data_IF_776098854021
#
_entry.id   IF_776098854021
#
_cell.length_a   1.000
_cell.length_b   1.000
_cell.length_c   1.000
_cell.angle_alpha   90.00
_cell.angle_beta   90.00
_cell.angle_gamma   90.00
#
_symmetry.space_group_name_H-M   'P 1'
#
loop_
_entity.id
_entity.type
_entity.pdbx_description
1 polymer ?
#
# COMPACT_ATOMS: atom_id res chain seq x y z
N UNK A 1 17.54 -39.08 2.85
CA UNK A 1 16.82 -38.83 3.97
C UNK A 1 16.44 -37.38 3.65
N UNK A 2 15.31 -36.76 2.66
CA UNK A 2 14.78 -35.49 2.56
C UNK A 2 14.78 -34.50 4.21
N UNK A 3 15.27 -33.71 5.10
CA UNK A 3 15.25 -33.01 6.06
C UNK A 3 13.36 -32.59 5.41
N UNK A 4 12.37 -32.51 6.46
CA UNK A 4 11.35 -32.29 6.39
C UNK A 4 11.37 -30.87 6.86
N UNK A 5 11.57 -29.99 5.90
CA UNK A 5 11.85 -28.47 6.10
C UNK A 5 10.36 -27.79 7.21
N UNK A 6 10.63 -27.49 8.10
CA UNK A 6 9.30 -27.07 8.67
C UNK A 6 8.03 -26.24 8.37
N UNK A 7 6.32 -26.52 7.82
CA UNK A 7 5.75 -25.44 7.24
C UNK A 7 6.75 -24.58 7.79
N UNK A 8 6.16 -23.26 6.56
CA UNK A 8 6.00 -22.03 6.80
C UNK A 8 4.81 -21.03 7.15
N UNK A 9 5.38 -20.72 8.53
CA UNK A 9 3.68 -20.19 9.09
C UNK A 9 3.48 -18.73 9.02
N UNK A 10 1.91 -19.06 8.18
CA UNK A 10 1.52 -17.82 8.32
C UNK A 10 0.44 -16.64 9.07
N UNK A 11 0.58 -15.47 9.32
CA UNK A 11 -0.96 -14.87 9.53
C UNK A 11 -1.25 -14.18 8.47
N UNK A 12 -2.84 -14.73 8.90
CA UNK A 12 -3.89 -13.65 7.53
C UNK A 12 -4.25 -12.58 8.30
N UNK A 13 -4.14 -11.43 8.10
CA UNK A 13 -4.63 -10.20 8.74
C UNK A 13 -5.69 -9.04 7.39
N UNK A 14 -7.23 -9.41 7.29
CA UNK A 14 -7.76 -8.73 6.59
C UNK A 14 -9.29 -9.07 7.51
N UNK A 15 -9.95 -7.35 7.38
CA UNK A 15 -11.01 -6.96 8.11
C UNK A 15 -12.25 -7.54 7.34
N UNK A 16 -12.16 -8.47 5.83
CA UNK A 16 -12.79 -9.34 5.43
C UNK A 16 -13.24 -10.52 5.23
N UNK A 17 -14.50 -10.67 6.78
CA UNK A 17 -14.40 -12.12 6.82
C UNK A 17 -14.72 -13.28 5.83
N UNK A 18 -15.37 -13.15 4.50
CA UNK A 18 -15.21 -13.79 3.40
C UNK A 18 -14.06 -14.18 2.94
N UNK A 19 -13.49 -13.14 2.27
CA UNK A 19 -12.61 -12.64 1.49
C UNK A 19 -10.64 -14.10 2.22
N UNK A 20 -10.64 -13.57 3.90
CA UNK A 20 -9.78 -13.95 4.81
C UNK A 20 -10.07 -15.29 5.26
N UNK A 21 -11.43 -15.95 4.92
CA UNK A 21 -11.41 -17.44 5.33
C UNK A 21 -11.33 -17.95 3.57
N UNK A 22 -11.68 -17.38 2.77
CA UNK A 22 -11.33 -17.93 1.33
C UNK A 22 -9.62 -18.02 0.99
N UNK A 23 -8.69 -16.86 1.94
CA UNK A 23 -7.16 -17.30 1.77
C UNK A 23 -6.79 -18.46 2.52
N UNK A 24 -7.52 -18.35 4.00
CA UNK A 24 -6.94 -19.55 4.79
C UNK A 24 -7.14 -20.90 4.35
N UNK A 25 -8.39 -20.96 3.44
CA UNK A 25 -8.78 -21.96 3.02
C UNK A 25 -8.01 -22.56 1.92
N UNK A 26 -7.16 -21.36 0.78
CA UNK A 26 -6.13 -21.64 -0.40
C UNK A 26 -5.19 -21.89 0.59
N UNK A 27 -4.55 -21.25 1.19
CA UNK A 27 -3.13 -21.71 2.13
C UNK A 27 -2.75 -22.88 2.52
N UNK A 28 -4.00 -23.39 3.38
CA UNK A 28 -3.72 -24.52 3.83
C UNK A 28 -3.92 -25.44 2.84
N UNK A 29 -4.67 -25.43 1.32
CA UNK A 29 -4.40 -26.12 0.45
C UNK A 29 -3.11 -26.49 -0.35
N UNK A 30 -1.69 -25.78 -0.03
CA UNK A 30 -0.63 -25.96 -0.63
C UNK A 30 0.26 -26.31 0.79
N UNK A 31 0.99 -27.61 -0.06
CA UNK A 31 2.03 -27.89 1.39
C UNK A 31 3.11 -27.25 1.14
N UNK A 32 3.48 -27.40 2.62
CA UNK A 32 4.47 -26.50 3.45
C UNK A 32 3.99 -25.13 3.78
N UNK A 33 2.54 -24.70 3.48
CA UNK A 33 1.93 -23.45 4.77
C UNK A 33 1.35 -23.98 5.53
N UNK A 34 1.14 -23.32 6.40
CA UNK A 34 0.16 -23.18 7.45
C UNK A 34 0.07 -21.86 8.19
N UNK A 35 -1.15 -21.99 8.11
CA UNK A 35 -1.75 -20.57 8.87
C UNK A 35 -1.74 -20.76 10.19
N UNK A 36 -1.12 -20.09 11.53
CA UNK A 36 -0.90 -20.41 12.58
C UNK A 36 -2.08 -19.01 13.50
N UNK A 37 -1.50 -18.06 12.93
CA UNK A 37 -2.80 -16.94 13.07
C UNK A 37 -3.52 -16.14 12.03
N UNK A 38 -5.08 -15.24 12.73
CA UNK A 38 -5.76 -14.59 11.81
C UNK A 38 -5.72 -13.32 12.60
N UNK A 39 -6.14 -12.24 11.90
CA UNK A 39 -6.47 -11.13 12.46
C UNK A 39 -7.42 -10.10 11.59
N UNK A 40 -8.34 -9.53 12.02
CA UNK A 40 -9.31 -8.31 11.63
C UNK A 40 -9.24 -6.99 11.98
N UNK A 41 -8.13 -6.08 12.96
CA UNK A 41 -7.69 -5.06 12.52
C UNK A 41 -5.96 -4.69 13.34
N UNK A 42 -6.04 -3.56 13.40
CA UNK A 42 -4.89 -3.48 13.70
C UNK A 42 -4.22 -4.27 15.42
N UNK A 43 -4.92 -3.84 16.08
CA UNK A 43 -4.93 -4.46 17.40
C UNK A 43 -4.38 -5.98 17.58
N UNK A 44 -5.16 -6.51 16.98
CA UNK A 44 -5.67 -7.97 16.91
C UNK A 44 -4.21 -8.59 16.20
N UNK A 45 -3.94 -7.83 15.16
CA UNK A 45 -2.64 -7.76 14.07
C UNK A 45 -1.76 -8.01 15.02
N UNK A 46 -0.81 -6.85 16.04
CA UNK A 46 0.10 -6.93 16.37
C UNK A 46 0.06 -7.88 18.03
N UNK A 47 -1.23 -7.79 18.51
CA UNK A 47 -1.15 -9.25 19.93
C UNK A 47 -0.69 -10.71 18.85
N UNK A 48 -1.63 -10.73 17.84
CA UNK A 48 -1.08 -12.24 17.28
C UNK A 48 0.19 -12.56 16.66
N UNK A 49 1.18 -11.58 16.39
CA UNK A 49 2.00 -11.23 16.03
C UNK A 49 3.05 -11.80 17.12
N UNK A 50 2.75 -11.15 18.69
CA UNK A 50 3.72 -11.31 19.18
C UNK A 50 3.70 -12.72 20.02
N UNK A 51 2.64 -12.65 20.30
CA UNK A 51 2.13 -14.80 20.72
C UNK A 51 2.07 -15.87 19.78
N UNK A 52 2.41 -15.38 18.83
CA UNK A 52 2.56 -16.60 17.65
C UNK A 52 3.60 -16.71 16.93
N UNK A 53 4.28 -17.46 16.90
CA UNK A 53 5.36 -17.98 15.91
C UNK A 53 4.78 -17.67 13.97
N UNK A 54 5.27 -16.81 13.69
CA UNK A 54 4.93 -16.34 12.21
C UNK A 54 6.24 -16.10 12.19
N UNK A 55 6.51 -16.98 10.44
CA UNK A 55 7.49 -16.46 9.46
C UNK A 55 7.06 -15.18 8.64
N UNK A 56 5.64 -15.40 8.37
CA UNK A 56 5.11 -14.41 7.37
C UNK A 56 4.13 -14.15 7.71
N UNK A 57 3.78 -12.72 7.48
CA UNK A 57 2.07 -11.78 7.84
C UNK A 57 2.01 -11.36 6.22
N UNK A 58 0.34 -11.95 5.54
CA UNK A 58 0.07 -11.80 4.41
C UNK A 58 -0.82 -10.34 5.62
N UNK A 59 -0.92 -8.88 4.92
CA UNK A 59 -1.23 -8.04 5.55
C UNK A 59 -2.53 -7.08 5.15
N UNK A 60 -3.59 -6.99 4.70
CA UNK A 60 -4.53 -5.92 3.57
C UNK A 60 -3.96 -4.67 4.50
N UNK A 61 -4.00 -3.43 3.66
CA UNK A 61 -4.13 -2.52 3.97
C UNK A 61 -5.07 -1.57 4.75
N UNK A 62 -6.33 -1.90 4.42
CA UNK A 62 -7.36 -1.40 4.43
C UNK A 62 -7.79 -2.59 5.61
N UNK A 63 -8.27 -1.82 6.90
CA UNK A 63 -8.62 -2.79 8.03
C UNK A 63 -9.76 -1.82 8.83
N UNK A 64 -10.87 -1.76 8.14
CA UNK A 64 -11.64 -1.08 8.33
C UNK A 64 -11.25 0.14 8.36
N UNK A 65 -11.95 1.12 9.43
CA UNK A 65 -11.13 2.63 9.65
C UNK A 65 -9.67 2.81 9.96
N UNK A 66 -8.79 1.95 10.12
CA UNK A 66 -7.65 1.24 10.56
C UNK A 66 -7.15 1.14 9.58
N UNK A 67 -5.35 1.57 9.22
CA UNK A 67 -4.68 1.56 8.58
C UNK A 67 -3.04 0.43 8.34
N UNK A 68 -3.34 -0.94 7.65
CA UNK A 68 -2.29 -2.26 7.91
C UNK A 68 -0.99 -1.55 7.79
N UNK A 69 -0.64 -0.28 6.77
CA UNK A 69 0.76 0.27 6.97
C UNK A 69 1.06 0.39 8.58
N UNK A 70 0.12 1.22 9.56
CA UNK A 70 0.63 0.99 11.01
C UNK A 70 0.48 -0.23 11.58
N UNK A 71 0.23 -0.99 11.18
CA UNK A 71 -0.04 -2.48 11.73
C UNK A 71 1.63 -3.06 11.10
N UNK A 72 1.60 -3.09 9.98
CA UNK A 72 2.94 -3.45 9.57
C UNK A 72 4.34 -2.46 10.27
N UNK A 73 4.26 -1.32 10.41
CA UNK A 73 5.40 -0.48 11.06
C UNK A 73 5.58 -1.36 12.40
N UNK A 74 4.47 -1.18 13.06
CA UNK A 74 4.54 -2.18 14.84
C UNK A 74 4.87 -3.65 14.75
N UNK A 75 4.53 -4.35 13.65
CA UNK A 75 4.82 -5.68 14.21
C UNK A 75 6.63 -5.72 13.12
N UNK A 76 6.93 -4.83 12.15
CA UNK A 76 8.40 -4.62 12.03
C UNK A 76 9.36 -4.19 13.22
N UNK A 77 8.50 -3.23 14.26
CA UNK A 77 9.81 -2.68 14.82
C UNK A 77 9.89 -3.92 15.70
N UNK A 78 8.39 -4.29 15.88
CA UNK A 78 8.50 -5.59 17.72
C UNK A 78 9.43 -7.03 17.11
N UNK A 79 9.38 -6.79 15.87
CA UNK A 79 9.12 -8.72 15.56
C UNK A 79 10.19 -8.62 13.77
N UNK A 80 11.83 -7.85 13.89
CA UNK A 80 12.04 -7.78 13.01
C UNK A 80 12.59 -8.96 11.73
N UNK A 81 12.27 -9.87 12.26
CA UNK A 81 12.22 -11.67 12.05
C UNK A 81 11.82 -11.77 10.90
N UNK A 82 9.94 -11.18 11.00
CA UNK A 82 8.63 -11.59 10.65
C UNK A 82 8.99 -10.70 9.31
N UNK A 83 8.41 -11.60 7.96
CA UNK A 83 8.17 -11.05 6.86
C UNK A 83 7.09 -10.35 6.53
N UNK A 84 6.87 -9.00 6.16
CA UNK A 84 5.15 -8.49 5.84
C UNK A 84 4.86 -8.77 4.28
N UNK A 85 4.02 -9.32 3.83
CA UNK A 85 3.33 -9.77 1.88
C UNK A 85 2.23 -9.01 2.69
N UNK A 86 2.22 -7.68 1.87
CA UNK A 86 0.77 -6.29 1.62
C UNK A 86 0.53 -7.17 0.66
N UNK A 87 -1.20 -7.36 0.86
CA UNK A 87 -2.40 -8.14 0.18
C UNK A 87 -3.57 -7.14 -0.03
N UNK A 88 -3.54 -6.38 -1.40
CA UNK A 88 -5.04 -5.27 -1.22
C UNK A 88 -5.60 -5.01 -2.72
N UNK A 89 -6.70 -4.92 -2.89
CA UNK A 89 -7.76 -4.14 -3.70
C UNK A 89 -7.23 -3.23 -4.69
N UNK A 90 -6.24 -2.36 -4.38
CA UNK A 90 -5.51 -1.46 -4.80
C UNK A 90 -4.93 -0.50 -5.38
N UNK A 91 -4.73 -0.42 -6.11
CA UNK A 91 -2.78 -0.68 -7.33
C UNK A 91 -2.87 1.14 -7.39
N UNK A 92 -2.60 1.66 -5.95
CA UNK A 92 -1.97 2.76 -5.63
C UNK A 92 -0.73 2.56 -5.48
N UNK A 93 -0.05 3.41 -5.98
CA UNK A 93 1.48 3.62 -5.94
C UNK A 93 1.75 4.17 -4.42
N UNK A 94 1.27 5.17 -3.79
CA UNK A 94 1.33 5.99 -2.94
C UNK A 94 1.05 4.80 -1.51
N UNK A 95 0.11 4.30 -1.76
CA UNK A 95 -0.46 3.45 -0.13
C UNK A 95 0.60 1.87 -0.57
N UNK A 96 1.30 1.45 -1.56
CA UNK A 96 2.42 0.77 -1.92
C UNK A 96 3.45 1.08 -1.19
N UNK A 97 3.67 2.39 -1.50
CA UNK A 97 4.99 2.94 -1.10
C UNK A 97 5.36 2.95 0.21
N UNK A 98 3.75 3.72 0.68
CA UNK A 98 3.99 3.62 2.46
C UNK A 98 4.23 2.31 3.26
N UNK A 99 3.51 1.39 2.54
CA UNK A 99 3.60 -0.04 3.02
C UNK A 99 5.27 -0.55 3.18
N UNK A 100 6.02 0.03 1.87
CA UNK A 100 7.17 -0.36 1.69
C UNK A 100 8.40 0.53 2.82
N UNK A 101 7.99 1.31 3.05
CA UNK A 101 8.66 2.41 4.22
C UNK A 101 8.30 1.89 5.44
N UNK A 102 6.92 1.43 5.85
CA UNK A 102 6.75 0.71 7.22
C UNK A 102 7.21 -0.64 7.20
N UNK A 103 8.51 -1.28 6.18
CA UNK A 103 8.77 -2.30 6.04
C UNK A 103 8.21 -3.70 5.66
N UNK A 104 7.12 -3.24 4.90
CA UNK A 104 6.74 -4.50 3.69
C UNK A 104 7.73 -4.88 3.05
N UNK A 105 8.04 -6.21 3.07
CA UNK A 105 9.33 -6.81 1.85
C UNK A 105 8.12 -7.18 0.20
N UNK A 106 7.19 -7.40 0.10
CA UNK A 106 6.22 -7.60 -1.01
C UNK A 106 4.92 -7.13 -0.89
N UNK A 107 4.09 -7.31 -2.10
CA UNK A 107 3.23 -6.63 -2.32
C UNK A 107 2.24 -7.58 -3.74
N UNK A 108 1.11 -7.88 -3.39
CA UNK A 108 0.36 -8.35 -4.34
C UNK A 108 -0.86 -7.60 -4.31
N UNK A 109 -1.80 -7.93 -5.26
CA UNK A 109 -3.31 -7.56 -5.84
C UNK A 109 -4.22 -9.01 -4.86
N UNK A 110 -5.08 -8.76 -3.96
CA UNK A 110 -6.04 -9.31 -3.62
C UNK A 110 -6.60 -10.65 -5.13
N UNK A 111 -6.60 -10.18 -6.27
CA UNK A 111 -6.45 -11.00 -7.67
C UNK A 111 -5.67 -11.75 -7.92
N UNK A 112 -4.55 -12.12 -6.74
CA UNK A 112 -3.64 -13.10 -7.26
C UNK A 112 -3.39 -14.66 -7.29
N UNK A 113 -3.13 -15.02 -8.20
CA UNK A 113 -3.41 -16.40 -8.51
C UNK A 113 -2.57 -17.14 -7.11
N UNK A 114 -3.03 -18.36 -6.68
CA UNK A 114 -2.76 -19.45 -6.07
C UNK A 114 -1.32 -19.83 -6.10
N UNK A 115 -0.04 -19.66 -7.12
CA UNK A 115 0.85 -20.04 -7.56
C UNK A 115 1.93 -18.87 -7.69
N UNK A 116 0.92 -17.27 -7.97
CA UNK A 116 1.78 -15.70 -7.39
C UNK A 116 2.30 -15.84 -5.87
N UNK A 117 0.89 -15.91 -5.05
CA UNK A 117 0.87 -16.02 -3.58
C UNK A 117 2.10 -17.08 -2.86
N UNK A 118 1.73 -18.09 -3.42
CA UNK A 118 3.28 -19.28 -2.80
C UNK A 118 4.25 -18.69 -2.82
N UNK A 119 4.35 -18.19 -4.45
CA UNK A 119 5.93 -17.78 -4.90
C UNK A 119 6.79 -16.68 -3.85
N UNK A 120 5.76 -15.51 -3.59
CA UNK A 120 5.77 -14.17 -3.00
C UNK A 120 6.00 -14.64 -1.59
N UNK A 121 5.22 -15.41 -0.98
CA UNK A 121 5.39 -16.12 0.58
C UNK A 121 6.68 -16.68 0.89
N UNK A 122 7.03 -17.53 -0.05
CA UNK A 122 8.39 -18.11 0.19
C UNK A 122 9.50 -17.31 -0.03
N UNK A 123 9.47 -16.40 -1.20
CA UNK A 123 10.58 -15.57 -1.20
C UNK A 123 10.28 -14.10 -0.48
N UNK A 124 9.41 -13.75 0.62
CA UNK A 124 9.58 -12.98 1.56
C UNK A 124 9.66 -13.95 2.83
N UNK A 125 9.43 -15.30 2.88
CA UNK A 125 9.96 -15.29 3.95
C UNK A 125 11.55 -15.70 3.79
N UNK A 126 12.31 -15.80 2.74
CA UNK A 126 13.71 -15.94 2.81
C UNK A 126 14.43 -14.47 2.55
N UNK A 127 13.67 -13.49 2.80
CA UNK A 127 14.19 -12.32 3.15
C UNK A 127 14.56 -11.58 1.67
N UNK A 128 13.55 -11.66 0.67
CA UNK A 128 13.94 -11.19 -0.54
C UNK A 128 12.25 -10.04 -0.24
N UNK A 129 12.74 -8.79 -1.21
CA UNK A 129 11.92 -7.98 -1.61
C UNK A 129 11.10 -8.17 -2.81
N UNK A 130 9.88 -8.10 -2.94
CA UNK A 130 9.36 -7.98 -3.98
C UNK A 130 8.82 -6.90 -4.18
N UNK A 131 9.25 -6.18 -5.15
CA UNK A 131 8.37 -5.23 -6.00
C UNK A 131 8.11 -4.77 -7.16
N UNK A 132 6.85 -4.72 -7.22
CA UNK A 132 6.10 -4.33 -8.66
C UNK A 132 6.87 -3.20 -9.33
N UNK A 133 6.96 -3.17 -10.53
CA UNK A 133 7.70 -2.80 -11.66
C UNK A 133 7.51 -1.31 -11.60
N UNK A 134 6.52 -0.88 -10.89
CA UNK A 134 6.67 0.98 -11.05
C UNK A 134 7.28 1.02 -9.42
N UNK A 135 6.80 0.70 -8.51
CA UNK A 135 7.77 0.80 -7.34
C UNK A 135 8.77 0.54 -7.72
N UNK A 136 9.38 0.15 -7.96
CA UNK A 136 11.10 -0.41 -8.76
C UNK A 136 11.70 0.50 -9.11
N UNK A 137 10.93 1.80 -10.21
CA UNK A 137 10.72 2.50 -11.09
C UNK A 137 10.83 3.45 -10.09
N UNK A 138 10.07 3.87 -9.26
CA UNK A 138 10.15 4.92 -7.71
C UNK A 138 11.31 5.13 -7.09
N UNK A 139 11.22 3.65 -6.50
CA UNK A 139 12.43 3.22 -5.67
C UNK A 139 13.91 3.80 -6.16
N UNK A 140 14.15 3.28 -7.50
CA UNK A 140 15.45 3.71 -8.31
C UNK A 140 15.94 5.38 -8.75
N UNK A 141 14.06 6.05 -8.91
CA UNK A 141 14.17 7.54 -9.30
C UNK A 141 14.68 8.19 -7.80
N UNK A 142 14.11 7.73 -6.19
CA UNK A 142 14.69 8.73 -5.28
C UNK A 142 16.08 7.79 -5.36
N UNK A 143 16.50 7.08 -5.42
CA UNK A 143 18.18 6.35 -4.83
C UNK A 143 19.24 7.32 -5.84
N UNK A 144 18.29 7.17 -7.27
CA UNK A 144 19.23 7.94 -8.20
C UNK A 144 19.26 9.64 -8.09
N UNK A 145 18.35 9.99 -7.69
CA UNK A 145 18.10 11.79 -7.33
C UNK A 145 17.69 12.02 -8.30
N UNK A 146 17.18 11.51 -9.46
CA UNK A 146 16.03 11.75 -10.76
C UNK A 146 14.93 12.68 -10.34
N UNK A 147 14.25 12.47 -8.89
CA UNK A 147 13.45 13.50 -8.80
C UNK A 147 14.15 14.65 -7.97
N UNK A 148 14.85 16.08 -9.47
CA UNK A 148 15.06 17.24 -8.37
C UNK A 148 13.81 17.89 -8.79
N UNK A 149 13.02 17.93 -7.49
CA UNK A 149 11.91 19.03 -6.43
C UNK A 149 13.14 19.41 -6.02
N UNK A 150 12.66 21.17 -6.09
CA UNK A 150 13.30 21.72 -5.34
C UNK A 150 12.20 21.46 -3.80
N UNK A 151 11.76 22.64 -2.49
CA UNK A 151 11.36 21.96 -1.44
C UNK A 151 9.75 22.02 -1.98
N UNK A 152 9.52 20.69 -1.64
CA UNK A 152 8.27 20.52 -1.74
C UNK A 152 7.44 21.09 -1.40
N UNK A 153 6.12 22.37 -1.99
CA UNK A 153 5.77 23.47 -1.99
C UNK A 153 4.65 23.00 -0.76
N UNK A 154 4.02 21.54 -0.84
CA UNK A 154 3.33 20.73 -0.42
C UNK A 154 3.05 19.53 0.18
N UNK A 155 4.02 19.69 1.44
CA UNK A 155 4.48 18.31 1.92
C UNK A 155 3.31 17.19 2.66
N UNK A 156 2.36 18.01 3.00
CA UNK A 156 1.18 17.48 3.60
C UNK A 156 0.32 16.47 2.50
N UNK A 157 0.56 16.97 1.55
CA UNK A 157 0.12 15.76 0.48
C UNK A 157 0.67 14.80 0.01
N UNK A 158 -0.58 13.39 -0.07
CA UNK A 158 0.37 12.27 -0.61
C UNK A 158 0.31 13.09 -2.48
N UNK A 159 1.46 11.71 -2.98
CA UNK A 159 2.16 11.82 -4.14
C UNK A 159 0.38 12.06 -5.24
N UNK A 160 -0.85 11.10 -4.79
CA UNK A 160 -2.21 10.99 -5.54
C UNK A 160 -2.88 11.82 -5.11
N UNK A 161 -2.87 12.75 -4.38
CA UNK A 161 -3.74 14.39 -4.31
C UNK A 161 -2.46 15.08 -4.58
N UNK A 162 -1.40 15.18 -4.60
CA UNK A 162 -0.52 16.55 -5.58
C UNK A 162 -0.83 16.39 -6.74
N UNK A 163 -1.17 14.78 -7.68
CA UNK A 163 -1.62 14.72 -8.99
C UNK A 163 -2.94 15.10 -9.47
N UNK A 164 -3.60 14.68 -8.31
CA UNK A 164 -5.32 15.56 -8.48
C UNK A 164 -4.83 16.94 -8.79
N UNK A 165 -4.31 17.85 -7.62
CA UNK A 165 -4.38 19.00 -7.36
C UNK A 165 -3.13 19.70 -8.85
N UNK A 166 -2.09 18.80 -9.53
CA UNK A 166 -1.69 19.88 -10.54
C UNK A 166 -2.66 19.39 -11.96
N UNK A 167 -3.74 18.46 -11.87
CA UNK A 167 -4.52 18.31 -12.53
C UNK A 167 -5.68 19.52 -12.95
N UNK A 168 -6.17 19.71 -11.43
CA UNK A 168 -7.00 20.80 -10.87
C UNK A 168 -6.56 21.83 -11.27
N UNK A 169 -5.31 22.09 -11.20
CA UNK A 169 -4.38 23.59 -11.21
C UNK A 169 -4.40 24.22 -12.82
N UNK A 170 -4.30 22.81 -13.93
CA UNK A 170 -4.37 22.45 -15.06
C UNK A 170 -5.87 23.15 -15.78
N UNK A 171 -7.13 22.91 -14.97
CA UNK A 171 -8.31 23.80 -15.13
C UNK A 171 -9.03 22.29 -15.55
N UNK A 172 -8.82 20.83 -15.14
CA UNK A 172 -9.34 19.85 -15.75
C UNK A 172 -10.66 19.54 -14.89
N UNK A 173 -11.88 19.12 -15.14
CA UNK A 173 -12.81 18.58 -14.04
C UNK A 173 -12.95 17.16 -13.80
N UNK A 174 -13.54 16.76 -12.82
CA UNK A 174 -13.27 15.64 -12.12
C UNK A 174 -13.58 14.26 -12.77
N UNK A 175 -14.47 14.71 -14.31
CA UNK A 175 -14.56 13.68 -15.30
C UNK A 175 -13.39 13.07 -15.86
N UNK A 176 -12.39 14.80 -16.45
CA UNK A 176 -11.36 14.69 -16.97
C UNK A 176 -10.24 14.45 -16.64
N UNK A 177 -9.68 14.33 -14.88
CA UNK A 177 -9.43 14.20 -14.24
C UNK A 177 -9.51 12.52 -13.95
N UNK A 178 -10.35 11.94 -13.93
CA UNK A 178 -10.79 10.63 -13.55
C UNK A 178 -10.50 9.64 -14.98
N UNK A 179 -10.71 10.23 -16.07
CA UNK A 179 -10.13 9.51 -17.44
C UNK A 179 -8.84 9.26 -17.42
N UNK A 180 -8.31 10.31 -17.39
CA UNK A 180 -6.31 10.71 -17.46
C UNK A 180 -5.78 10.33 -15.87
N UNK A 181 -5.80 9.60 -14.87
CA UNK A 181 -5.44 8.64 -13.87
C UNK A 181 -6.28 7.14 -13.74
N UNK A 182 -7.21 7.09 -14.53
CA UNK A 182 -7.62 5.91 -14.63
C UNK A 182 -8.40 5.48 -13.24
N UNK A 183 -9.40 6.58 -12.95
CA UNK A 183 -10.00 6.38 -11.56
C UNK A 183 -11.47 6.86 -11.77
N UNK A 184 -12.25 6.35 -10.40
CA UNK A 184 -13.80 6.66 -10.54
C UNK A 184 -13.88 8.47 -10.26
N UNK A 185 -14.78 9.03 -11.02
CA UNK A 185 -15.18 10.01 -10.34
C UNK A 185 -15.72 10.39 -8.84
N UNK A 186 -16.03 9.42 -8.28
CA UNK A 186 -16.32 9.97 -6.85
C UNK A 186 -14.55 9.61 -6.44
N UNK A 187 -13.83 8.84 -6.46
CA UNK A 187 -12.79 8.77 -6.11
C UNK A 187 -11.83 10.33 -5.98
N UNK A 188 -11.83 10.88 -7.51
CA UNK A 188 -11.31 12.14 -7.92
C UNK A 188 -11.74 13.05 -6.89
N UNK A 189 -12.98 12.94 -6.27
CA UNK A 189 -13.70 13.70 -5.74
C UNK A 189 -13.31 13.93 -4.12
N UNK A 190 -13.38 12.68 -4.13
CA UNK A 190 -12.72 12.11 -2.10
C UNK A 190 -11.08 12.88 -2.58
N UNK A 191 -10.42 12.65 -2.72
CA UNK A 191 -9.00 13.01 -3.27
C UNK A 191 -9.37 14.73 -3.55
N UNK A 192 -10.15 15.08 -3.78
CA UNK A 192 -10.46 16.68 -4.06
C UNK A 192 -10.54 17.46 -2.42
N UNK A 193 -11.84 16.50 -1.97
CA UNK A 193 -12.02 17.15 -0.85
C UNK A 193 -11.08 16.71 0.01
N UNK A 194 -10.00 15.88 0.58
CA UNK A 194 -8.59 15.68 1.29
C UNK A 194 -7.68 17.08 1.10
N UNK A 195 -7.47 17.09 -0.19
CA UNK A 195 -6.15 17.98 -0.52
C UNK A 195 -6.88 19.35 0.13
N UNK A 196 -8.02 19.77 -0.12
CA UNK A 196 -8.95 21.21 0.38
C UNK A 196 -8.99 21.27 1.47
N UNK A 197 -8.88 19.75 2.17
CA UNK A 197 -9.00 20.35 3.84
C UNK A 197 -7.38 20.35 4.15
N UNK A 198 -6.36 19.59 3.57
CA UNK A 198 -4.59 19.84 4.06
C UNK A 198 -4.58 20.93 3.70
N UNK A 199 -4.88 21.34 2.34
CA UNK A 199 -4.60 22.79 2.53
C UNK A 199 -4.95 23.84 2.87
N UNK A 200 -5.90 23.65 3.67
CA UNK A 200 -6.40 24.99 4.68
C UNK A 200 -7.23 25.72 3.72
N UNK A 201 -7.76 24.80 2.58
CA UNK A 201 -8.79 26.16 1.69
C UNK A 201 -10.14 25.88 1.45
N UNK A 202 -11.01 26.89 1.23
CA UNK A 202 -12.49 26.75 1.27
C UNK A 202 -13.27 25.93 0.05
N UNK A 203 -12.62 26.12 -0.99
CA UNK A 203 -13.02 25.59 -2.36
C UNK A 203 -11.98 25.50 -3.39
N UNK A 204 -12.12 24.89 -4.44
CA UNK A 204 -11.61 24.55 -5.56
C UNK A 204 -10.87 25.98 -6.48
N UNK A 205 -11.23 26.66 -6.55
CA UNK A 205 -10.92 28.03 -6.79
C UNK A 205 -9.58 28.34 -6.48
N UNK A 206 -9.79 29.05 -4.80
CA UNK A 206 -8.46 28.84 -3.95
C UNK A 206 -7.59 27.81 -4.08
N UNK A 207 -8.21 26.23 -4.24
CA UNK A 207 -7.19 25.18 -4.65
C UNK A 207 -5.76 25.31 -5.54
N UNK A 208 -7.05 25.71 -6.65
CA UNK A 208 -6.21 26.60 -7.68
C UNK A 208 -5.31 27.01 -7.81
N UNK A 209 -5.43 28.63 -7.10
CA UNK A 209 -4.62 29.73 -7.23
C UNK A 209 -3.41 29.60 -6.17
N UNK A 210 -3.30 28.93 -5.04
CA UNK A 210 -2.13 28.00 -4.04
C UNK A 210 -1.26 27.19 -4.91
N UNK A 211 -2.21 26.11 -5.92
CA UNK A 211 -1.32 24.97 -6.81
C UNK A 211 -0.72 25.94 -7.93
N UNK A 212 -1.28 27.26 -8.38
CA UNK A 212 -0.69 27.67 -9.62
C UNK A 212 0.81 28.87 -9.09
N UNK A 213 0.29 29.68 -7.46
CA UNK A 213 1.50 30.19 -7.23
C UNK A 213 2.88 29.41 -6.87
N UNK A 214 2.46 28.12 -6.41
CA UNK A 214 3.50 27.01 -5.82
C UNK A 214 4.05 26.37 -7.21
N UNK A 215 3.82 26.83 -8.57
CA UNK A 215 4.43 26.53 -9.99
C UNK A 215 3.71 24.89 -10.43
N UNK A 216 2.60 24.38 -9.52
CA UNK A 216 1.63 23.19 -10.39
C UNK A 216 0.88 23.92 -11.52
N UNK A 217 0.06 22.91 -12.77
CA UNK A 217 -0.82 23.30 -13.59
C UNK A 217 -0.04 24.02 -14.88
N UNK A 218 1.45 24.32 -14.39
CA UNK A 218 2.02 24.64 -16.06
C UNK A 218 2.63 23.80 -16.81
N UNK A 219 2.01 23.14 -18.14
CA UNK A 219 2.76 22.36 -19.06
C UNK A 219 4.20 23.01 -19.18
N UNK A 220 5.08 21.85 -18.89
CA UNK A 220 6.57 21.99 -19.51
C UNK A 220 6.16 22.18 -21.52
N UNK A 221 6.54 23.14 -21.86
CA UNK A 221 6.40 23.15 -23.50
C UNK A 221 7.53 22.19 -23.97
#
# INVERSE_FOLDING_TARGET
>A
MTEATRPLRIMVVDDHPVFRMGLIALLSSIDGLEVVAQADSVASAIDAAEHNEVDVVMMDLNLGDESGVEATREIVARRPDVGVLVVTMVDDDDTVFAAMRAGARGYLLKGAGPIEIERALRAVAAGEVLLAPAIAANAMAMLTGSRRRGPDPFPSLTDREREVLDLVAEGLDNRRIAQRLALSEKTVRNNLSMVLTKLGVADRAAAIAKARDAGLGSRAV
#
